data_IF_841837160265
#
_entry.id   IF_841837160265
#
_cell.length_a   1.000
_cell.length_b   1.000
_cell.length_c   1.000
_cell.angle_alpha   90.00
_cell.angle_beta   90.00
_cell.angle_gamma   90.00
#
_symmetry.space_group_name_H-M   'P 1'
#
loop_
_entity.id
_entity.type
_entity.pdbx_description
1 polymer ?
#
# COMPACT_ATOMS: atom_id res chain seq x y z
N UNK A 1 -3.47 4.93 -18.55
CA UNK A 1 -3.95 5.93 -16.95
C UNK A 1 -4.42 5.06 -15.94
N UNK A 2 -4.43 5.96 -14.76
CA UNK A 2 -5.07 4.60 -13.61
C UNK A 2 -6.60 4.06 -13.98
N UNK A 3 -7.23 4.64 -14.80
CA UNK A 3 -8.58 3.40 -15.54
C UNK A 3 -8.10 2.74 -16.59
N UNK A 4 -7.03 2.29 -17.09
CA UNK A 4 -6.56 1.33 -17.69
C UNK A 4 -6.69 0.13 -17.38
N UNK A 5 -6.96 -1.36 -17.79
CA UNK A 5 -6.99 -2.72 -17.14
C UNK A 5 -5.72 -3.02 -17.15
N UNK A 6 -4.48 -2.38 -17.85
CA UNK A 6 -3.11 -3.19 -17.70
C UNK A 6 -2.40 -2.48 -16.30
N UNK A 7 -1.87 -3.54 -15.68
CA UNK A 7 -1.45 -3.14 -14.33
C UNK A 7 0.00 -2.35 -14.70
N UNK A 8 0.66 -2.42 -15.47
CA UNK A 8 1.84 -1.51 -15.89
C UNK A 8 1.39 0.05 -15.61
N UNK A 9 0.50 0.16 -16.47
CA UNK A 9 -0.35 2.02 -16.71
C UNK A 9 -1.10 2.08 -15.17
N UNK A 10 -1.46 1.28 -14.87
CA UNK A 10 -1.96 1.85 -13.16
C UNK A 10 -0.77 2.24 -11.99
N UNK A 11 0.14 0.88 -12.63
CA UNK A 11 1.45 1.41 -11.16
C UNK A 11 2.19 2.45 -11.70
N UNK A 12 2.62 3.00 -12.92
CA UNK A 12 2.72 4.10 -13.65
C UNK A 12 1.94 5.42 -13.06
N UNK A 13 0.73 5.28 -12.59
CA UNK A 13 0.07 6.41 -12.44
C UNK A 13 -0.11 6.10 -10.88
N UNK A 14 0.08 5.17 -9.99
CA UNK A 14 0.25 5.21 -9.24
C UNK A 14 1.44 5.86 -8.47
N UNK A 15 2.77 5.63 -9.03
CA UNK A 15 4.19 6.25 -9.04
C UNK A 15 3.89 7.84 -9.51
N UNK A 16 3.49 7.86 -10.36
CA UNK A 16 3.19 9.78 -10.99
C UNK A 16 2.37 10.37 -9.86
N UNK A 17 1.31 10.05 -9.34
CA UNK A 17 0.39 10.47 -8.40
C UNK A 17 1.32 10.71 -6.59
N UNK A 18 1.68 9.32 -6.71
CA UNK A 18 2.86 9.76 -5.57
C UNK A 18 3.96 10.67 -5.83
N UNK A 19 4.67 10.73 -6.68
CA UNK A 19 5.99 11.66 -7.30
C UNK A 19 5.62 13.02 -6.74
N UNK A 20 4.08 13.14 -7.23
CA UNK A 20 4.07 14.93 -7.43
C UNK A 20 2.76 15.03 -6.43
N UNK A 21 2.48 14.22 -5.49
CA UNK A 21 1.89 14.72 -4.40
C UNK A 21 0.49 14.59 -4.59
N UNK A 22 0.02 14.09 -5.29
CA UNK A 22 -1.54 14.11 -6.71
C UNK A 22 -2.75 13.58 -4.97
N UNK A 23 -2.93 13.98 -4.17
CA UNK A 23 -3.97 13.48 -2.77
C UNK A 23 -5.21 13.33 -3.67
N UNK A 24 -5.51 14.06 -4.76
CA UNK A 24 -6.79 14.30 -5.06
C UNK A 24 -6.79 12.66 -5.43
N UNK A 25 -6.24 11.94 -6.13
CA UNK A 25 -6.13 10.70 -6.04
C UNK A 25 -6.27 9.59 -5.01
N UNK A 26 -6.53 10.02 -3.62
CA UNK A 26 -6.29 9.31 -2.70
C UNK A 26 -7.58 8.36 -3.16
N UNK A 27 -8.93 8.34 -3.21
CA UNK A 27 -9.86 8.30 -3.51
C UNK A 27 -10.34 6.93 -4.20
N UNK A 28 -9.70 7.06 -5.77
CA UNK A 28 -9.31 6.27 -6.87
C UNK A 28 -8.52 5.14 -6.95
N UNK A 29 -7.33 5.59 -6.17
CA UNK A 29 -5.81 4.78 -5.50
C UNK A 29 -6.75 3.90 -4.78
N UNK A 30 -6.88 4.12 -3.64
CA UNK A 30 -8.00 3.34 -2.47
C UNK A 30 -9.18 2.65 -3.16
N UNK A 31 -9.70 2.82 -3.91
CA UNK A 31 -10.62 1.84 -4.67
C UNK A 31 -10.38 0.48 -5.65
N UNK A 32 -8.62 1.20 -5.99
CA UNK A 32 -8.22 0.00 -7.08
C UNK A 32 -7.71 -1.08 -6.07
N UNK A 33 -6.99 -0.66 -4.89
CA UNK A 33 -6.50 -1.36 -3.71
C UNK A 33 -7.87 -2.06 -3.65
N UNK A 34 -8.88 -1.99 -2.92
CA UNK A 34 -9.92 -2.59 -2.70
C UNK A 34 -10.37 -3.82 -3.50
N UNK A 35 -10.46 -3.31 -4.76
CA UNK A 35 -10.71 -4.25 -5.55
C UNK A 35 -9.83 -5.68 -5.75
N UNK A 36 -8.40 -5.40 -5.84
CA UNK A 36 -7.28 -6.68 -5.70
C UNK A 36 -7.70 -7.08 -6.74
N UNK A 37 -7.81 -6.70 -8.45
CA UNK A 37 -8.37 -7.23 -9.29
C UNK A 37 -7.17 -7.55 -10.59
N UNK A 38 -6.04 -6.89 -10.00
CA UNK A 38 -4.15 -6.82 -10.79
C UNK A 38 -3.40 -7.61 -9.92
N UNK A 39 -2.74 -8.66 -9.85
CA UNK A 39 -1.37 -8.70 -9.29
C UNK A 39 -0.48 -7.81 -9.85
N UNK A 40 0.38 -7.44 -8.71
CA UNK A 40 1.76 -6.50 -9.31
C UNK A 40 1.47 -5.35 -9.19
N UNK A 41 0.78 -4.49 -9.16
CA UNK A 41 0.08 -3.26 -9.18
C UNK A 41 0.35 -2.46 -8.12
N UNK A 42 -0.41 -3.32 -6.15
CA UNK A 42 -0.66 -2.47 -5.37
C UNK A 42 0.80 -2.18 -4.67
N UNK A 43 2.05 -2.76 -4.36
CA UNK A 43 2.90 -2.35 -4.26
C UNK A 43 2.93 -0.47 -4.18
N UNK A 44 2.62 -0.30 -5.62
CA UNK A 44 2.46 1.09 -5.63
C UNK A 44 1.28 2.30 -5.09
N UNK A 45 0.57 1.01 -5.27
CA UNK A 45 -1.00 1.88 -4.54
C UNK A 45 -0.33 1.88 -3.31
N UNK A 46 0.42 1.16 -1.89
CA UNK A 46 0.31 0.81 -1.14
C UNK A 46 1.82 2.31 -0.64
N UNK A 47 2.43 1.87 -1.61
CA UNK A 47 3.69 3.62 -1.43
C UNK A 47 2.48 4.79 -2.00
N UNK A 48 1.87 4.79 -2.49
CA UNK A 48 0.71 6.00 -2.40
C UNK A 48 0.53 6.66 -1.90
N UNK A 49 -0.40 5.47 -0.81
CA UNK A 49 -1.32 6.21 0.02
C UNK A 49 -0.27 6.68 1.26
N UNK A 50 0.68 5.43 1.64
CA UNK A 50 1.62 5.43 2.48
C UNK A 50 1.89 7.39 2.34
N UNK A 51 2.78 8.06 0.92
CA UNK A 51 3.09 8.84 0.48
C UNK A 51 2.27 9.96 0.77
N UNK A 52 0.90 10.11 0.10
CA UNK A 52 -0.30 10.31 1.25
C UNK A 52 -0.59 10.93 2.55
N UNK A 53 -0.44 10.16 3.07
CA UNK A 53 -0.49 10.50 4.75
C UNK A 53 -1.65 10.76 4.71
N UNK A 54 -2.92 10.84 4.41
CA UNK A 54 -3.82 11.68 4.55
C UNK A 54 -5.44 10.52 5.69
N UNK A 55 -6.00 10.72 5.99
CA UNK A 55 -7.16 9.77 7.11
C UNK A 55 -7.75 8.77 6.06
N UNK A 56 -7.80 9.11 4.97
CA UNK A 56 -8.74 8.21 3.79
C UNK A 56 -7.75 7.13 3.51
N UNK A 57 -6.43 8.10 3.36
CA UNK A 57 -5.64 6.69 2.98
C UNK A 57 -5.34 5.70 4.05
N UNK A 58 -5.30 6.32 5.27
CA UNK A 58 -5.30 5.10 6.17
C UNK A 58 -6.39 4.31 6.37
N UNK A 59 -7.81 4.67 6.13
CA UNK A 59 -9.33 4.23 6.49
C UNK A 59 -9.39 2.81 5.20
N UNK A 60 -8.48 3.28 3.45
CA UNK A 60 -8.62 2.56 2.64
C UNK A 60 -7.33 1.17 3.37
N UNK A 61 -6.55 1.63 3.34
CA UNK A 61 -5.62 0.55 4.01
C UNK A 61 -6.31 -0.54 5.31
N UNK A 62 -7.15 -0.07 6.07
CA UNK A 62 -7.50 -0.62 7.44
C UNK A 62 -8.83 -1.53 6.61
N UNK A 63 -9.61 -0.92 6.12
CA UNK A 63 -10.73 -1.50 5.17
C UNK A 63 -9.90 -3.17 4.25
N UNK A 64 -8.93 -2.78 3.52
CA UNK A 64 -7.82 -4.05 2.52
C UNK A 64 -8.33 -4.74 3.92
N UNK A 65 -6.87 -4.28 4.52
CA UNK A 65 -6.40 -5.70 5.77
C UNK A 65 -7.87 -6.60 6.24
N UNK A 66 -8.46 -5.52 6.74
CA UNK A 66 -9.39 -6.41 7.40
C UNK A 66 -10.41 -7.53 6.51
N UNK A 67 -10.63 -7.13 5.42
CA UNK A 67 -11.16 -8.13 4.65
C UNK A 67 -9.91 -9.33 3.91
N UNK A 68 -8.75 -8.57 3.78
CA UNK A 68 -8.30 -10.03 3.15
C UNK A 68 -7.16 -10.48 3.77
N UNK A 69 -7.04 -10.16 5.11
CA UNK A 69 -6.46 -11.01 5.83
C UNK A 69 -7.28 -12.16 6.53
N UNK A 70 -8.61 -12.08 6.39
CA UNK A 70 -9.45 -13.51 6.64
C UNK A 70 -9.56 -14.30 5.68
N UNK A 71 -8.78 -14.06 4.39
CA UNK A 71 -8.62 -14.91 3.22
C UNK A 71 -7.43 -15.71 2.97
N UNK A 72 -7.24 -16.48 3.56
CA UNK A 72 -5.47 -17.00 3.66
C UNK A 72 -5.46 -17.52 2.32
N UNK A 73 -6.27 -18.46 1.56
CA UNK A 73 -6.55 -18.37 -0.24
C UNK A 73 -5.96 -17.27 -0.75
N UNK A 74 -6.18 -16.11 -0.64
CA UNK A 74 -6.14 -15.13 -1.43
C UNK A 74 -4.72 -14.34 -1.05
N UNK A 75 -3.45 -14.56 -2.08
CA UNK A 75 -2.14 -14.40 -1.88
C UNK A 75 -1.52 -12.90 -2.29
N UNK A 76 -2.20 -11.69 -2.03
CA UNK A 76 -1.97 -10.50 -2.47
C UNK A 76 -0.99 -9.64 -2.16
N UNK A 77 -1.62 -8.48 -1.47
CA UNK A 77 -0.62 -7.67 -0.97
C UNK A 77 -0.78 -7.02 0.84
N UNK A 78 -1.37 -8.01 1.56
CA UNK A 78 -1.69 -8.02 2.66
C UNK A 78 -0.26 -7.69 3.42
N UNK A 79 1.04 -7.89 2.60
CA UNK A 79 2.56 -7.67 3.53
C UNK A 79 2.35 -6.22 2.91
N UNK A 80 2.25 -5.75 1.88
CA UNK A 80 2.55 -4.14 1.46
C UNK A 80 1.21 -3.35 2.21
N UNK A 81 0.30 -3.80 1.88
CA UNK A 81 -0.57 -2.62 2.84
C UNK A 81 -0.49 -2.66 4.54
N UNK A 82 -0.24 -3.85 4.97
CA UNK A 82 0.49 -4.06 6.65
C UNK A 82 1.52 -2.94 6.73
N UNK A 83 2.33 -3.40 5.87
CA UNK A 83 3.72 -2.49 6.19
C UNK A 83 3.72 -1.29 5.57
N UNK A 84 2.85 -0.71 5.04
CA UNK A 84 2.16 0.76 4.64
C UNK A 84 1.27 1.45 6.37
N UNK A 85 0.54 0.79 6.43
CA UNK A 85 -0.13 0.62 7.66
C UNK A 85 0.57 1.29 8.76
N UNK A 86 1.76 0.45 9.10
CA UNK A 86 2.42 0.53 10.19
C UNK A 86 3.64 1.40 9.74
N UNK A 87 4.02 2.08 8.99
CA UNK A 87 4.90 3.29 8.71
C UNK A 87 3.73 4.38 8.58
N UNK A 88 2.39 4.34 8.46
CA UNK A 88 1.58 5.39 8.72
C UNK A 88 1.03 5.67 10.10
N UNK A 89 0.50 4.46 10.57
CA UNK A 89 0.38 4.59 11.88
C UNK A 89 0.09 3.33 12.88
N UNK A 90 1.36 2.90 13.88
CA UNK A 90 1.99 1.93 14.83
C UNK A 90 0.51 1.01 15.51
N UNK A 91 0.02 2.14 16.19
CA UNK A 91 -1.49 1.83 17.09
C UNK A 91 -2.29 1.10 16.04
N UNK A 92 -2.97 2.07 14.46
CA UNK A 92 -3.60 1.37 13.64
C UNK A 92 -3.27 -0.06 13.17
N UNK A 93 -1.75 -0.24 13.32
CA UNK A 93 -1.41 -1.84 12.55
C UNK A 93 -1.62 -2.50 13.28
N UNK A 94 -1.78 -2.27 14.86
CA UNK A 94 -1.46 -3.45 15.77
C UNK A 94 -2.74 -4.40 16.24
N UNK A 95 -3.82 -3.56 15.29
CA UNK A 95 -4.97 -4.12 15.33
C UNK A 95 -5.11 -5.39 14.78
N UNK A 96 -4.43 -5.50 13.47
CA UNK A 96 -4.28 -6.90 12.89
C UNK A 96 -3.10 -7.68 12.87
N UNK A 97 -2.17 -7.70 13.93
CA UNK A 97 -1.10 -8.21 14.17
C UNK A 97 -1.62 -9.94 14.11
N UNK A 98 -2.41 -10.90 15.03
CA UNK A 98 -3.12 -11.31 15.22
C UNK A 98 -3.36 -12.00 14.03
N UNK A 99 -4.42 -11.14 13.02
CA UNK A 99 -4.95 -11.78 11.69
C UNK A 99 -3.75 -11.67 11.16
N UNK A 100 -2.36 -11.18 10.99
CA UNK A 100 -1.52 -11.48 10.38
C UNK A 100 -0.62 -12.43 10.62
N UNK A 101 -0.33 -12.79 11.98
CA UNK A 101 0.61 -14.02 12.33
C UNK A 101 -0.13 -15.41 12.01
N UNK A 102 -1.67 -15.66 11.57
CA UNK A 102 -2.60 -16.50 11.43
C UNK A 102 -2.16 -16.50 9.87
N UNK A 103 -2.75 -15.03 8.94
CA UNK A 103 -2.57 -15.48 7.66
C UNK A 103 -1.17 -15.94 6.80
N UNK A 104 0.05 -15.57 7.73
CA UNK A 104 1.46 -15.84 7.50
C UNK A 104 2.30 -16.98 7.90
N UNK A 105 0.93 -18.26 8.68
CA UNK A 105 1.50 -19.41 9.31
C UNK A 105 2.09 -20.14 8.33
N UNK A 106 1.77 -20.59 7.12
CA UNK A 106 1.83 -21.12 6.21
C UNK A 106 2.79 -20.59 4.80
N UNK A 107 2.84 -19.38 4.77
CA UNK A 107 4.12 -18.33 3.78
C UNK A 107 5.65 -17.89 4.13
N UNK A 108 6.13 -19.24 4.15
CA UNK A 108 7.45 -18.98 4.66
C UNK A 108 8.54 -17.68 4.36
N UNK A 109 8.07 -17.28 3.25
CA UNK A 109 8.84 -16.17 2.14
C UNK A 109 8.38 -14.63 2.89
N UNK A 110 7.15 -14.42 3.28
CA UNK A 110 6.16 -13.65 3.59
C UNK A 110 6.86 -12.97 4.92
N UNK A 111 7.80 -11.47 4.70
CA UNK A 111 8.19 -10.79 5.56
C UNK A 111 7.75 -9.70 5.63
N UNK A 112 7.20 -9.25 6.73
CA UNK A 112 6.20 -7.83 7.49
C UNK A 112 7.54 -6.91 7.19
N UNK A 113 8.50 -7.30 8.13
CA UNK A 113 9.88 -6.50 8.73
C UNK A 113 10.92 -6.11 7.32
N UNK A 114 11.05 -6.67 6.37
CA UNK A 114 11.89 -6.59 4.97
C UNK A 114 11.05 -6.00 4.40
N UNK A 115 9.69 -5.72 4.07
CA UNK A 115 8.37 -5.32 3.53
C UNK A 115 8.66 -3.98 3.72
N UNK A 116 8.20 -3.75 5.10
CA UNK A 116 8.63 -2.18 5.28
C UNK A 116 9.45 -1.37 5.59
N UNK A 117 10.96 -2.22 5.74
CA UNK A 117 12.03 -1.60 5.47
C UNK A 117 11.85 -0.94 3.39
N UNK A 118 11.86 -2.17 3.28
CA UNK A 118 11.88 -1.74 1.64
C UNK A 118 10.88 -0.63 1.21
N UNK A 119 9.84 -0.71 1.94
CA UNK A 119 8.81 0.17 1.41
C UNK A 119 9.09 1.55 1.84
N UNK A 120 9.80 1.78 3.18
CA UNK A 120 10.36 2.99 3.88
C UNK A 120 11.16 3.57 3.25
N UNK A 121 12.68 2.73 2.63
CA UNK A 121 13.55 3.30 1.70
C UNK A 121 12.69 3.94 0.22
N UNK A 122 11.50 3.60 0.15
CA UNK A 122 11.34 3.97 -1.41
C UNK A 122 10.15 5.04 -0.88
N UNK A 123 9.64 5.42 -0.22
CA UNK A 123 9.37 6.26 0.30
C UNK A 123 10.12 7.70 0.69
N UNK A 124 11.29 7.46 1.30
CA UNK A 124 12.26 8.11 1.99
C UNK A 124 12.97 9.02 0.40
N UNK A 125 13.04 7.74 -0.88
CA UNK A 125 13.60 7.89 -2.17
C UNK A 125 12.62 9.48 -2.71
N UNK A 126 11.36 8.92 -3.10
CA UNK A 126 10.53 9.85 -3.19
C UNK A 126 10.14 11.45 -2.68
N UNK A 127 9.99 10.63 -1.19
CA UNK A 127 10.00 12.54 -0.41
C UNK A 127 11.60 13.47 -0.73
N UNK A 128 12.38 12.39 -1.07
CA UNK A 128 13.70 13.34 -1.33
C UNK A 128 13.17 13.95 -3.06
N UNK A 129 13.07 13.42 -3.93
CA UNK A 129 12.36 13.98 -5.36
C UNK A 129 11.53 14.93 -5.57
N UNK A 130 10.23 14.87 -4.47
CA UNK A 130 9.63 15.93 -3.80
C UNK A 130 10.08 17.43 -3.77
N UNK A 131 11.28 17.24 -2.56
CA UNK A 131 11.66 18.28 -2.37
C UNK A 131 12.72 19.24 -3.45
N UNK A 132 13.15 18.25 -4.02
CA UNK A 132 14.21 18.64 -5.13
C UNK A 132 13.26 19.40 -6.45
N UNK A 133 11.81 18.99 -6.55
CA UNK A 133 10.77 19.53 -7.15
C UNK A 133 10.05 20.48 -6.63
N UNK A 134 10.39 20.88 -5.12
CA UNK A 134 9.27 22.30 -4.77
C UNK A 134 8.02 21.48 -4.36
N UNK A 135 7.74 20.19 -4.08
CA UNK A 135 6.66 19.79 -3.40
C UNK A 135 6.60 19.72 -1.71
#
# INVERSE_FOLDING_TARGET
>A
MLGDFNWRTRLTGAYFAAINNYQQFTDAIGRLLLKSEVCYAADGYCLALLLFGTAEAKDYLQQYLHYYLRRPDLWFDQNDALAALTLLDTAAAAEFAEAWLKFVADKPNWNLQRTTEQLQACAAVIRRMRLDLGH
#
